data_IF_229231596260
#
_entry.id   IF_229231596260
#
_cell.length_a   1.000
_cell.length_b   1.000
_cell.length_c   1.000
_cell.angle_alpha   90.00
_cell.angle_beta   90.00
_cell.angle_gamma   90.00
#
_symmetry.space_group_name_H-M   'P 1'
#
loop_
_entity.id
_entity.type
_entity.pdbx_description
1 polymer ?
#
# COMPACT_ATOMS: atom_id res chain seq x y z
N UNK A 1 -33.56 47.61 34.13
CA UNK A 1 -32.06 46.68 33.79
C UNK A 1 -31.78 45.89 32.83
N UNK A 2 -32.98 44.88 32.62
CA UNK A 2 -33.01 44.02 31.92
C UNK A 2 -32.71 44.41 30.07
N UNK A 3 -33.49 45.15 29.59
CA UNK A 3 -32.98 45.85 28.28
C UNK A 3 -31.70 46.27 27.83
N UNK A 4 -31.12 46.84 28.84
CA UNK A 4 -30.05 47.70 29.06
C UNK A 4 -29.12 46.70 28.77
N UNK A 5 -29.12 45.27 29.85
CA UNK A 5 -28.45 43.56 29.84
C UNK A 5 -28.72 43.27 28.11
N UNK A 6 -29.76 42.61 27.47
CA UNK A 6 -29.94 42.56 26.64
C UNK A 6 -29.57 43.26 25.31
N UNK A 7 -29.52 44.63 25.24
CA UNK A 7 -28.64 45.24 24.50
C UNK A 7 -27.12 45.63 24.32
N UNK A 8 -26.73 45.26 25.45
CA UNK A 8 -24.87 44.99 25.68
C UNK A 8 -24.52 43.88 25.59
N UNK A 9 -25.41 43.11 25.45
CA UNK A 9 -25.12 41.16 24.98
C UNK A 9 -25.48 41.18 23.29
N UNK A 10 -25.73 41.77 22.99
CA UNK A 10 -26.13 41.56 21.87
C UNK A 10 -25.01 42.63 20.78
N UNK A 11 -24.12 43.65 21.35
CA UNK A 11 -23.60 44.46 20.77
C UNK A 11 -22.35 43.51 21.18
N UNK A 12 -22.34 42.56 22.05
CA UNK A 12 -20.96 42.19 22.16
C UNK A 12 -21.12 40.99 21.63
N UNK A 13 -22.03 40.20 21.13
CA UNK A 13 -22.33 39.05 20.22
C UNK A 13 -22.31 39.81 18.50
N UNK A 14 -22.30 40.85 18.47
CA UNK A 14 -22.36 41.35 16.96
C UNK A 14 -21.17 41.58 16.80
N UNK A 15 -20.52 41.89 17.79
CA UNK A 15 -18.93 41.88 17.59
C UNK A 15 -17.83 40.87 17.38
N UNK A 16 -18.15 39.96 18.22
CA UNK A 16 -17.64 38.36 18.41
C UNK A 16 -18.16 37.80 16.94
N UNK A 17 -19.31 37.55 16.14
CA UNK A 17 -20.12 37.13 14.94
C UNK A 17 -18.71 38.03 13.72
N UNK A 18 -18.81 39.14 14.02
CA UNK A 18 -18.08 40.46 13.26
C UNK A 18 -16.83 39.65 13.47
N UNK A 19 -15.84 39.59 14.53
CA UNK A 19 -14.32 39.17 14.21
C UNK A 19 -14.26 37.46 14.10
N UNK A 20 -15.07 36.54 14.49
CA UNK A 20 -15.08 35.45 13.26
C UNK A 20 -15.35 35.74 11.88
N UNK A 21 -16.65 36.50 12.03
CA UNK A 21 -16.62 36.43 9.79
C UNK A 21 -15.59 37.22 9.31
N UNK A 22 -14.48 37.96 9.91
CA UNK A 22 -13.01 38.65 9.57
C UNK A 22 -12.32 38.19 9.58
N UNK A 23 -11.83 37.00 10.37
CA UNK A 23 -10.50 36.11 10.52
C UNK A 23 -11.54 35.05 9.94
N UNK A 24 -12.82 34.50 9.40
CA UNK A 24 -12.82 33.15 8.35
C UNK A 24 -12.69 34.21 7.25
N UNK A 25 -12.59 35.10 6.92
CA UNK A 25 -12.80 35.90 5.60
C UNK A 25 -10.88 36.04 5.25
N UNK A 26 -10.03 36.00 6.11
CA UNK A 26 -8.46 35.97 6.21
C UNK A 26 -8.11 34.57 6.09
N UNK A 27 -8.57 34.02 6.65
CA UNK A 27 -7.94 32.21 6.06
C UNK A 27 -8.69 32.11 5.01
N UNK A 28 -9.72 31.90 4.54
CA UNK A 28 -10.29 31.90 3.53
C UNK A 28 -9.30 33.05 1.76
N UNK A 29 -9.16 33.60 2.01
CA UNK A 29 -8.37 34.45 1.20
C UNK A 29 -6.84 33.80 1.07
N UNK A 30 -6.22 33.56 2.35
CA UNK A 30 -4.69 33.15 2.56
C UNK A 30 -5.19 31.89 1.92
N UNK A 31 -5.77 30.97 2.27
CA UNK A 31 -5.60 29.41 1.68
C UNK A 31 -5.95 29.80 0.11
N UNK A 32 -6.73 30.30 -1.08
CA UNK A 32 -6.87 30.64 -1.92
C UNK A 32 -5.90 30.80 -2.46
N UNK A 33 -5.02 32.05 -1.81
CA UNK A 33 -3.68 32.54 -2.28
C UNK A 33 -2.80 31.37 -2.13
N UNK A 34 -2.73 30.33 -1.40
CA UNK A 34 -1.42 29.91 -1.22
C UNK A 34 -1.95 28.77 -2.15
N UNK A 35 -3.25 27.96 -2.34
CA UNK A 35 -3.19 27.45 -3.73
C UNK A 35 -3.04 28.01 -5.01
N UNK A 36 -3.34 29.34 -5.08
CA UNK A 36 -2.98 30.14 -6.46
C UNK A 36 -1.09 29.96 -6.66
N UNK A 37 -0.48 30.12 -5.54
CA UNK A 37 1.09 29.84 -5.44
C UNK A 37 1.50 28.59 -6.21
N UNK A 38 0.71 27.38 -5.57
CA UNK A 38 0.99 26.45 -6.18
C UNK A 38 0.61 26.01 -7.88
N UNK A 39 -0.50 26.50 -8.02
CA UNK A 39 -1.04 26.21 -9.27
C UNK A 39 -0.16 27.49 -10.32
N UNK A 40 -0.05 28.51 -10.18
CA UNK A 40 0.35 29.60 -10.93
C UNK A 40 1.92 29.94 -10.58
N UNK A 41 2.44 29.69 -9.77
CA UNK A 41 3.85 29.57 -9.42
C UNK A 41 4.73 29.10 -10.41
N UNK A 42 6.38 29.52 -10.26
CA UNK A 42 7.02 29.00 -11.35
C UNK A 42 7.66 27.79 -11.77
N UNK A 43 7.12 26.96 -10.71
CA UNK A 43 7.46 25.57 -10.64
C UNK A 43 6.63 24.45 -11.22
N UNK A 44 6.82 24.17 -12.48
CA UNK A 44 5.59 22.87 -12.79
C UNK A 44 5.45 21.71 -12.78
N UNK A 45 6.76 21.19 -11.84
CA UNK A 45 6.96 20.24 -11.20
C UNK A 45 6.27 20.07 -10.21
N UNK A 46 5.96 21.16 -8.99
CA UNK A 46 5.54 21.50 -8.14
C UNK A 46 3.64 21.72 -8.23
N UNK A 47 3.07 22.53 -9.34
CA UNK A 47 1.94 22.62 -9.71
C UNK A 47 1.58 21.56 -9.86
N UNK A 48 2.18 20.70 -10.49
CA UNK A 48 1.47 19.24 -11.44
C UNK A 48 1.39 17.97 -10.12
N UNK A 49 2.83 18.23 -9.13
CA UNK A 49 2.59 17.25 -7.77
C UNK A 49 1.46 17.69 -6.63
N UNK A 50 1.27 18.72 -6.63
CA UNK A 50 -0.19 19.53 -6.07
C UNK A 50 -1.17 19.22 -6.56
N UNK A 51 -1.38 19.54 -7.97
CA UNK A 51 -3.16 18.92 -8.73
C UNK A 51 -3.24 17.23 -8.56
N UNK A 52 -2.18 16.90 -8.61
CA UNK A 52 -2.29 15.17 -8.51
C UNK A 52 -2.56 15.12 -7.06
N UNK A 53 -2.12 15.31 -5.61
CA UNK A 53 -2.02 15.24 -4.79
C UNK A 53 -3.48 15.48 -4.39
N UNK A 54 -4.26 16.50 -5.04
CA UNK A 54 -5.49 16.63 -4.47
C UNK A 54 -6.46 16.27 -5.14
N UNK A 55 -6.23 15.64 -6.35
CA UNK A 55 -7.29 15.19 -7.10
C UNK A 55 -6.89 13.43 -6.66
N UNK A 56 -6.39 13.13 -5.51
CA UNK A 56 -6.24 11.91 -5.39
C UNK A 56 -7.14 11.86 -3.70
N UNK A 57 -7.14 12.80 -3.51
CA UNK A 57 -7.57 13.23 -1.85
C UNK A 57 -8.62 13.32 -2.13
N UNK A 58 -10.08 12.62 -1.77
CA UNK A 58 -11.56 12.37 -2.16
C UNK A 58 -12.09 13.61 -1.48
N UNK A 59 -11.47 14.17 -0.28
CA UNK A 59 -12.17 15.33 -0.24
C UNK A 59 -11.74 16.37 -0.31
N UNK A 60 -10.35 17.14 -1.47
CA UNK A 60 -9.97 17.87 -2.04
C UNK A 60 -10.21 18.04 -3.08
N UNK A 61 -10.90 17.03 -3.95
CA UNK A 61 -11.06 16.95 -5.27
C UNK A 61 -11.43 17.96 -6.06
N UNK A 62 -12.05 18.98 -5.36
CA UNK A 62 -12.88 20.25 -5.82
C UNK A 62 -11.24 21.27 -6.16
N UNK A 63 -10.57 21.36 -4.92
CA UNK A 63 -9.54 22.08 -4.89
C UNK A 63 -8.77 22.87 -6.36
N UNK A 64 -8.38 21.96 -7.00
CA UNK A 64 -7.74 22.19 -8.84
C UNK A 64 -8.89 22.89 -9.29
N UNK A 65 -10.10 22.51 -8.98
CA UNK A 65 -10.91 23.30 -10.06
C UNK A 65 -11.53 24.55 -10.08
N UNK A 66 -11.23 25.00 -8.59
CA UNK A 66 -10.82 26.47 -8.50
C UNK A 66 -10.10 27.72 -9.09
N UNK A 67 -8.96 26.75 -9.49
CA UNK A 67 -8.12 27.96 -10.35
C UNK A 67 -7.91 27.06 -11.91
N UNK A 68 -8.13 25.96 -12.23
CA UNK A 68 -8.14 25.36 -13.72
C UNK A 68 -9.16 24.88 -13.94
N UNK A 69 -9.64 25.06 -15.55
CA UNK A 69 -10.24 24.40 -16.36
C UNK A 69 -10.25 22.95 -16.29
N UNK A 70 -11.06 22.26 -16.39
CA UNK A 70 -11.51 20.67 -16.53
C UNK A 70 -10.14 20.21 -17.67
N UNK A 71 -10.38 21.13 -18.87
CA UNK A 71 -8.92 20.76 -19.61
C UNK A 71 -7.69 21.37 -19.47
N UNK A 72 -7.58 21.75 -18.83
CA UNK A 72 -6.21 21.88 -17.92
C UNK A 72 -5.71 21.06 -17.05
N UNK A 73 -6.81 20.66 -15.96
CA UNK A 73 -6.64 19.34 -15.22
C UNK A 73 -6.18 18.25 -15.74
N UNK A 74 -6.79 17.96 -16.96
CA UNK A 74 -6.42 16.27 -18.10
C UNK A 74 -5.20 16.33 -18.32
N UNK A 75 -5.43 17.70 -19.37
CA UNK A 75 -3.88 17.78 -19.01
C UNK A 75 -2.62 17.46 -18.40
N UNK A 76 -2.42 18.56 -17.37
CA UNK A 76 -1.38 18.13 -15.85
C UNK A 76 -1.28 16.43 -15.62
N UNK A 77 -2.43 16.03 -15.36
CA UNK A 77 -2.71 14.71 -15.06
C UNK A 77 -2.49 13.73 -15.85
N UNK A 78 -2.43 13.77 -17.06
CA UNK A 78 -2.46 12.83 -18.50
C UNK A 78 -1.05 12.81 -18.36
N UNK A 79 -0.11 13.64 -17.97
CA UNK A 79 1.97 13.30 -17.78
C UNK A 79 2.11 12.80 -16.79
N UNK A 80 1.36 12.35 -15.46
CA UNK A 80 1.59 11.83 -14.28
C UNK A 80 0.89 10.39 -14.13
N UNK A 81 1.08 9.35 -14.59
CA UNK A 81 1.07 8.28 -14.73
C UNK A 81 1.70 7.00 -14.55
N UNK A 82 1.21 5.99 -14.11
CA UNK A 82 2.14 4.85 -14.57
C UNK A 82 1.44 4.06 -15.77
N UNK A 83 2.05 3.84 -16.19
CA UNK A 83 1.77 3.08 -17.85
C UNK A 83 1.63 1.51 -17.38
N UNK A 84 0.26 1.01 -17.50
CA UNK A 84 0.21 -0.38 -17.22
C UNK A 84 0.72 -1.21 -17.96
N UNK A 85 1.34 -1.88 -17.17
CA UNK A 85 1.55 -3.38 -17.99
C UNK A 85 0.77 -4.56 -18.17
N UNK A 86 0.83 -5.37 -19.00
CA UNK A 86 0.31 -6.10 -19.70
C UNK A 86 0.71 -7.41 -18.91
N UNK A 87 1.86 -7.32 -18.55
CA UNK A 87 2.21 -8.43 -17.59
C UNK A 87 1.97 -8.99 -16.36
N UNK A 88 1.65 -10.19 -16.44
CA UNK A 88 1.47 -10.86 -14.87
C UNK A 88 2.86 -11.74 -14.18
N UNK A 89 3.02 -11.66 -12.81
CA UNK A 89 3.76 -12.21 -12.00
C UNK A 89 4.22 -13.48 -12.70
N UNK A 90 4.71 -14.12 -13.02
CA UNK A 90 5.58 -15.41 -13.30
C UNK A 90 5.59 -16.07 -11.94
N UNK A 91 5.45 -17.05 -11.39
CA UNK A 91 5.24 -17.71 -10.51
C UNK A 91 6.82 -18.39 -10.30
N UNK A 92 7.50 -18.53 -10.94
CA UNK A 92 8.59 -19.50 -11.37
C UNK A 92 10.01 -18.66 -10.91
N UNK A 93 9.87 -17.21 -10.79
CA UNK A 93 10.39 -16.68 -10.36
C UNK A 93 10.98 -16.45 -8.83
N UNK A 94 10.20 -17.07 -8.35
CA UNK A 94 10.31 -17.27 -6.20
C UNK A 94 10.60 -18.50 -6.06
N UNK A 95 12.08 -18.44 -5.47
CA UNK A 95 12.81 -19.28 -5.00
C UNK A 95 12.71 -19.51 -3.71
N UNK A 96 11.83 -20.13 -3.17
CA UNK A 96 11.82 -20.53 -1.57
C UNK A 96 13.11 -20.71 -1.01
N UNK A 97 13.90 -20.74 0.02
CA UNK A 97 14.93 -21.52 0.73
C UNK A 97 14.23 -22.83 1.08
N UNK A 98 14.58 -23.60 0.33
CA UNK A 98 14.73 -25.05 0.78
C UNK A 98 15.14 -25.31 2.76
N UNK A 99 14.45 -25.51 3.51
CA UNK A 99 14.91 -26.02 5.08
C UNK A 99 16.13 -26.95 4.80
N UNK A 100 17.75 -26.28 5.41
CA UNK A 100 18.74 -26.91 5.12
C UNK A 100 18.81 -28.02 6.01
N UNK A 101 18.91 -28.92 5.12
CA UNK A 101 18.46 -30.63 6.09
C UNK A 101 19.94 -30.60 6.87
N UNK A 102 19.20 -30.45 8.41
CA UNK A 102 20.27 -30.68 9.91
C UNK A 102 21.04 -31.59 9.58
N UNK A 103 22.13 -31.39 9.77
CA UNK A 103 23.49 -32.27 9.58
C UNK A 103 23.63 -33.33 10.50
N UNK A 104 23.15 -34.61 9.79
CA UNK A 104 23.32 -35.88 10.36
C UNK A 104 24.50 -36.03 10.06
N UNK A 105 25.74 -36.38 10.90
CA UNK A 105 26.96 -37.11 10.87
C UNK A 105 26.65 -38.52 10.28
N UNK A 106 27.15 -38.73 9.20
CA UNK A 106 26.84 -40.72 8.88
C UNK A 106 28.37 -40.81 7.73
N UNK A 107 28.95 -41.38 8.61
CA UNK A 107 30.01 -41.77 7.70
C UNK A 107 29.82 -42.74 6.66
N UNK A 108 29.82 -42.86 5.41
CA UNK A 108 30.29 -43.78 4.82
C UNK A 108 31.13 -43.25 3.10
N UNK A 109 31.96 -44.07 2.85
CA UNK A 109 33.03 -43.74 2.16
C UNK A 109 32.71 -44.13 0.50
N UNK A 110 33.46 -43.13 -0.26
CA UNK A 110 33.24 -43.26 -1.49
C UNK A 110 33.52 -44.83 -2.01
N UNK A 111 33.29 -44.67 -3.49
CA UNK A 111 33.70 -44.69 -4.66
C UNK A 111 33.82 -43.88 -5.71
N UNK A 112 34.88 -43.83 -6.73
CA UNK A 112 34.58 -42.81 -7.98
C UNK A 112 34.81 -43.78 -9.24
N UNK A 113 35.21 -43.26 -10.28
CA UNK A 113 34.20 -43.00 -10.87
C UNK A 113 34.14 -43.31 -12.49
N UNK A 114 32.94 -43.64 -13.26
CA UNK A 114 32.75 -44.07 -14.39
C UNK A 114 32.22 -43.12 -15.86
N UNK A 115 32.80 -42.47 -16.16
CA UNK A 115 32.67 -41.89 -17.17
C UNK A 115 31.73 -42.75 -18.78
N UNK A 116 30.83 -41.49 -18.68
CA UNK A 116 30.03 -41.82 -19.90
C UNK A 116 29.80 -40.26 -20.46
N UNK A 117 30.25 -39.26 -21.66
CA UNK A 117 29.81 -38.00 -21.67
C UNK A 117 28.51 -38.14 -22.76
N UNK A 118 27.23 -37.01 -23.09
CA UNK A 118 26.91 -36.62 -23.82
C UNK A 118 26.37 -35.21 -23.67
N UNK A 119 27.35 -34.39 -24.25
CA UNK A 119 26.81 -32.85 -24.36
C UNK A 119 25.42 -32.68 -24.34
N UNK A 120 24.46 -31.83 -24.02
CA UNK A 120 23.50 -30.97 -24.05
C UNK A 120 23.83 -29.78 -23.74
N UNK A 121 24.08 -28.53 -24.41
CA UNK A 121 24.46 -27.01 -23.72
C UNK A 121 22.74 -26.65 -22.64
N UNK A 122 23.02 -26.23 -21.98
CA UNK A 122 22.55 -25.72 -20.83
C UNK A 122 21.62 -24.29 -21.52
N UNK A 123 20.51 -23.97 -21.53
CA UNK A 123 19.14 -23.12 -22.26
C UNK A 123 20.29 -21.45 -21.09
N UNK A 124 20.32 -20.85 -21.80
CA UNK A 124 20.72 -19.40 -20.91
C UNK A 124 20.33 -19.12 -19.67
N UNK A 125 20.87 -18.60 -18.83
CA UNK A 125 20.60 -18.15 -17.70
C UNK A 125 20.06 -16.61 -17.54
N UNK A 126 18.57 -16.97 -16.62
CA UNK A 126 18.18 -15.16 -17.27
C UNK A 126 19.15 -14.36 -16.19
N UNK A 127 19.51 -12.90 -17.08
CA UNK A 127 20.30 -12.13 -16.50
C UNK A 127 19.64 -11.29 -15.08
N UNK A 128 21.02 -11.21 -14.46
CA UNK A 128 20.90 -10.18 -13.63
C UNK A 128 20.20 -10.05 -12.28
N UNK A 129 20.12 -10.93 -11.26
CA UNK A 129 19.30 -10.23 -9.59
C UNK A 129 19.71 -9.36 -9.48
N UNK A 130 18.66 -7.81 -9.61
CA UNK A 130 18.62 -6.64 -9.55
C UNK A 130 19.84 -6.99 -7.58
N UNK A 131 20.85 -6.03 -7.66
CA UNK A 131 21.70 -6.33 -6.46
C UNK A 131 21.06 -4.95 -6.03
N UNK A 132 20.23 -5.03 -4.71
CA UNK A 132 20.12 -3.19 -4.08
C UNK A 132 21.25 -2.27 -4.34
N UNK A 133 21.17 -1.45 -4.34
CA UNK A 133 21.83 -0.32 -4.51
C UNK A 133 22.42 0.16 -3.27
N UNK A 134 23.57 0.12 -3.01
CA UNK A 134 24.41 0.02 -1.49
C UNK A 134 24.08 1.64 -0.90
N UNK A 135 23.99 2.57 -1.83
CA UNK A 135 23.61 4.09 -1.56
C UNK A 135 21.53 4.51 -1.67
N UNK A 136 20.71 3.78 -0.65
CA UNK A 136 19.71 4.46 -0.73
C UNK A 136 19.60 6.24 -0.82
N UNK A 137 18.60 7.08 -1.77
CA UNK A 137 18.53 8.63 -0.97
C UNK A 137 17.33 8.88 -0.08
N UNK A 138 16.81 7.10 0.83
CA UNK A 138 16.39 7.68 1.77
C UNK A 138 16.86 6.81 2.93
N UNK A 139 16.94 7.81 4.52
CA UNK A 139 17.40 6.67 5.64
C UNK A 139 16.23 5.10 5.48
N UNK A 140 17.14 4.44 5.99
CA UNK A 140 16.36 3.00 6.43
C UNK A 140 16.95 2.58 7.64
N UNK A 141 16.24 2.45 8.46
CA UNK A 141 16.64 2.11 10.14
C UNK A 141 16.10 0.80 10.43
N UNK A 142 16.66 -0.43 11.10
CA UNK A 142 15.70 -1.49 11.71
C UNK A 142 15.48 -0.84 12.65
N UNK A 143 14.03 -1.15 13.38
CA UNK A 143 13.58 -0.83 14.66
C UNK A 143 14.07 -2.14 15.47
N UNK A 144 13.47 -3.49 14.73
CA UNK A 144 13.15 -4.36 15.41
C UNK A 144 13.22 -5.50 14.39
N UNK A 145 13.57 -6.61 15.13
CA UNK A 145 13.64 -8.29 14.31
C UNK A 145 13.49 -8.98 15.38
N UNK A 146 12.04 -9.51 15.00
CA UNK A 146 11.63 -10.71 15.90
C UNK A 146 10.81 -11.52 15.35
N UNK A 147 10.89 -12.77 15.98
CA UNK A 147 9.82 -14.21 15.28
C UNK A 147 10.02 -14.28 13.52
N UNK A 148 11.15 -14.04 12.73
CA UNK A 148 11.06 -13.90 11.32
C UNK A 148 10.69 -12.87 10.64
N UNK A 149 10.32 -11.91 11.57
CA UNK A 149 9.42 -10.59 11.17
C UNK A 149 10.69 -9.37 11.42
N UNK A 150 11.14 -8.69 10.36
CA UNK A 150 12.02 -7.30 10.62
C UNK A 150 11.02 -6.02 10.40
N UNK A 151 11.23 -5.35 11.39
CA UNK A 151 10.53 -3.43 11.12
C UNK A 151 11.45 -2.19 11.34
N UNK A 152 11.59 -1.84 9.72
CA UNK A 152 12.32 -0.41 9.60
C UNK A 152 11.51 0.55 9.63
N UNK A 153 12.27 1.73 10.06
CA UNK A 153 11.70 3.15 9.86
C UNK A 153 12.26 3.25 8.55
N UNK A 154 12.01 4.20 7.75
CA UNK A 154 11.80 4.45 6.59
C UNK A 154 11.85 6.16 6.54
N UNK A 155 12.81 7.29 6.10
CA UNK A 155 12.36 8.82 6.88
C UNK A 155 13.42 9.18 5.30
N UNK A 156 13.06 10.36 4.76
CA UNK A 156 13.55 11.19 3.98
C UNK A 156 13.28 12.95 4.68
N UNK A 157 13.80 14.22 3.96
CA UNK A 157 13.15 15.29 4.22
C UNK A 157 11.60 15.31 3.97
N UNK A 158 10.82 14.73 3.24
CA UNK A 158 10.07 15.02 2.92
C UNK A 158 9.00 14.07 3.52
N UNK A 159 8.77 12.55 3.86
CA UNK A 159 8.06 11.95 4.57
C UNK A 159 8.79 10.78 5.44
N UNK A 160 8.29 10.14 6.02
CA UNK A 160 8.45 8.85 7.10
C UNK A 160 7.31 8.01 6.84
N UNK A 161 7.58 6.82 7.16
CA UNK A 161 6.88 5.40 7.52
C UNK A 161 7.63 4.66 8.26
N UNK A 162 7.27 2.99 7.88
CA UNK A 162 7.34 2.00 8.33
C UNK A 162 7.88 1.09 6.83
N UNK A 163 8.45 -0.13 6.95
CA UNK A 163 8.33 -0.73 6.34
C UNK A 163 8.82 -2.55 7.02
N UNK A 164 7.75 -3.49 6.71
CA UNK A 164 8.01 -4.34 7.58
C UNK A 164 8.28 -5.82 6.06
N UNK A 165 9.17 -6.79 6.70
CA UNK A 165 9.96 -7.73 6.37
C UNK A 165 9.07 -9.02 6.76
N UNK A 166 8.34 -9.76 6.18
CA UNK A 166 7.98 -11.14 6.87
C UNK A 166 8.89 -12.24 5.75
N UNK A 167 9.90 -12.72 6.88
CA UNK A 167 10.69 -13.72 6.30
C UNK A 167 9.99 -15.54 5.75
N UNK A 168 8.78 -15.54 6.44
CA UNK A 168 7.88 -16.66 6.03
C UNK A 168 6.89 -16.54 5.31
N UNK A 169 6.20 -16.44 4.19
CA UNK A 169 5.33 -15.53 3.22
C UNK A 169 3.82 -16.58 3.81
N UNK A 170 4.09 -18.00 3.94
CA UNK A 170 3.47 -18.58 4.69
C UNK A 170 2.31 -17.83 5.70
N UNK A 171 2.88 -17.52 6.51
CA UNK A 171 1.83 -15.93 7.40
C UNK A 171 1.00 -15.09 6.62
N UNK A 172 1.42 -15.12 6.09
CA UNK A 172 0.60 -14.10 5.26
C UNK A 172 -0.81 -14.34 4.33
N UNK A 173 -1.69 -13.36 4.69
CA UNK A 173 -3.01 -13.80 4.12
C UNK A 173 -3.57 -12.54 3.98
N UNK A 174 -4.74 -12.42 3.14
CA UNK A 174 -6.08 -11.38 2.90
C UNK A 174 -7.06 -11.51 4.38
N UNK A 175 -7.06 -10.98 5.00
CA UNK A 175 -7.98 -10.69 6.01
C UNK A 175 -9.46 -9.52 5.53
N UNK A 176 -10.67 -10.65 5.77
CA UNK A 176 -11.91 -9.67 5.40
C UNK A 176 -12.37 -9.17 6.52
N UNK A 177 -13.09 -8.26 6.52
CA UNK A 177 -13.67 -7.51 7.99
C UNK A 177 -15.03 -8.45 8.28
N UNK A 178 -15.56 -8.89 7.27
CA UNK A 178 -16.93 -10.07 7.19
C UNK A 178 -16.59 -11.20 6.83
N UNK A 179 -17.17 -11.93 7.33
CA UNK A 179 -17.03 -13.80 6.36
C UNK A 179 -17.55 -13.59 4.78
N UNK A 180 -19.09 -12.94 4.66
CA UNK A 180 -19.73 -12.29 3.60
C UNK A 180 -20.22 -10.72 3.75
N UNK A 181 -19.79 -10.22 2.68
CA UNK A 181 -20.16 -8.78 2.39
C UNK A 181 -21.22 -8.62 2.48
N UNK A 182 -21.72 -7.19 2.90
CA UNK A 182 -23.29 -6.99 2.51
C UNK A 182 -23.03 -5.20 2.48
N UNK A 183 -23.69 -4.56 1.50
CA UNK A 183 -23.94 -2.91 1.39
C UNK A 183 -24.36 -2.50 2.51
N UNK A 184 -25.07 -3.08 2.97
CA UNK A 184 -25.70 -2.03 4.62
C UNK A 184 -24.88 -2.77 5.88
N UNK A 185 -23.68 -2.91 5.46
CA UNK A 185 -22.83 -3.90 6.70
C UNK A 185 -21.33 -3.15 6.95
N UNK A 186 -21.34 -2.30 7.83
CA UNK A 186 -19.93 -1.39 7.51
C UNK A 186 -18.76 -2.44 7.88
N UNK A 187 -17.72 -2.03 7.20
CA UNK A 187 -16.63 -2.78 7.70
C UNK A 187 -15.98 -2.28 9.35
N UNK A 188 -15.20 -3.33 8.89
CA UNK A 188 -14.11 -2.60 10.28
C UNK A 188 -12.75 -2.20 10.54
N UNK A 189 -12.49 -2.00 11.37
CA UNK A 189 -10.79 -1.46 11.83
C UNK A 189 -9.77 -2.13 11.80
N UNK A 190 -8.84 -1.87 10.79
CA UNK A 190 -6.98 -2.49 11.08
C UNK A 190 -7.33 -3.36 12.14
N UNK A 191 -7.20 -3.10 13.06
CA UNK A 191 -7.11 -3.84 14.56
C UNK A 191 -8.29 -4.96 14.88
N UNK A 192 -9.07 -4.34 14.70
CA UNK A 192 -10.43 -5.25 14.97
C UNK A 192 -10.16 -6.55 13.70
N UNK A 193 -9.97 -6.41 12.50
CA UNK A 193 -9.74 -7.01 12.01
C UNK A 193 -8.41 -8.13 12.26
N UNK A 194 -6.89 -7.24 12.41
CA UNK A 194 -6.03 -8.25 12.95
C UNK A 194 -5.94 -9.47 14.17
N UNK A 195 -6.75 -8.43 14.98
CA UNK A 195 -7.92 -9.21 16.09
C UNK A 195 -8.88 -10.77 16.11
N UNK A 196 -9.32 -10.47 14.64
CA UNK A 196 -10.62 -11.63 14.46
C UNK A 196 -9.39 -12.91 13.87
N UNK A 197 -8.39 -12.24 12.94
CA UNK A 197 -7.51 -13.32 13.05
C UNK A 197 -6.31 -13.89 13.58
N UNK A 198 -6.34 -13.00 14.86
CA UNK A 198 -5.70 -13.10 15.64
C UNK A 198 -3.99 -13.34 15.21
N UNK A 199 -3.75 -12.39 14.22
CA UNK A 199 -2.64 -11.81 13.59
C UNK A 199 -1.57 -10.97 14.56
N UNK A 200 -0.37 -11.52 14.48
CA UNK A 200 0.79 -10.49 14.61
C UNK A 200 0.69 -8.97 14.66
N UNK A 201 0.89 -9.23 13.09
CA UNK A 201 1.17 -7.63 12.10
C UNK A 201 -0.11 -7.79 11.06
N UNK A 202 -0.72 -6.70 10.55
CA UNK A 202 -1.26 -6.09 9.38
C UNK A 202 -0.97 -4.69 8.89
N UNK A 203 -1.43 -4.75 7.73
CA UNK A 203 -1.73 -3.31 6.90
C UNK A 203 -3.35 -3.35 6.25
N UNK A 204 -3.92 -2.19 6.10
CA UNK A 204 -4.88 -1.81 5.35
C UNK A 204 -4.57 -3.08 3.87
N UNK A 205 -6.03 -2.91 3.30
CA UNK A 205 -5.88 -3.77 2.01
C UNK A 205 -6.43 -2.97 0.53
N UNK A 206 -7.19 -3.70 0.20
CA UNK A 206 -7.98 -3.08 -0.82
C UNK A 206 -8.50 -1.68 -0.74
N UNK A 207 -9.16 -1.25 -2.08
CA UNK A 207 -9.99 -0.45 -2.34
C UNK A 207 -11.73 -0.57 -1.92
N UNK A 208 -11.88 0.48 -2.00
CA UNK A 208 -13.46 0.62 -1.37
C UNK A 208 -14.44 1.56 -1.90
N UNK A 209 -15.72 1.52 -1.90
CA UNK A 209 -16.38 2.52 -2.46
C UNK A 209 -16.48 4.12 -1.23
N UNK A 210 -15.90 4.76 -1.35
CA UNK A 210 -15.32 6.53 -0.91
C UNK A 210 -16.14 7.41 -1.05
N UNK A 211 -17.22 7.21 -1.93
CA UNK A 211 -17.93 8.49 -1.98
C UNK A 211 -17.80 9.83 -1.21
N UNK A 212 -16.82 10.81 -1.58
CA UNK A 212 -16.64 11.61 -0.90
C UNK A 212 -15.58 12.36 0.09
N UNK A 213 -14.86 10.80 0.61
CA UNK A 213 -14.24 10.18 1.58
C UNK A 213 -14.53 9.54 2.79
N UNK A 214 -16.20 9.28 2.58
CA UNK A 214 -17.04 9.14 3.84
C UNK A 214 -17.74 7.69 3.50
N UNK A 215 -16.74 6.71 2.79
CA UNK A 215 -16.58 5.18 2.54
C UNK A 215 -17.12 4.50 3.99
N UNK A 216 -17.76 3.65 4.35
CA UNK A 216 -18.28 3.03 5.21
C UNK A 216 -17.17 1.50 5.25
N UNK A 217 -16.66 1.17 4.00
CA UNK A 217 -14.95 -0.06 3.91
C UNK A 217 -16.74 -1.31 3.92
N UNK A 218 -17.84 -1.06 3.56
CA UNK A 218 -18.80 -1.91 3.63
C UNK A 218 -18.65 -2.80 1.42
N UNK A 219 -18.24 -2.28 0.89
CA UNK A 219 -18.24 -2.66 -0.27
C UNK A 219 -16.57 -2.23 -0.84
N UNK A 220 -16.03 -3.98 -1.58
CA UNK A 220 -14.76 -3.57 -1.82
C UNK A 220 -14.90 -2.75 -3.46
N UNK A 221 -13.65 -2.68 -3.53
CA UNK A 221 -13.99 -1.97 -4.89
C UNK A 221 -12.53 -2.88 -5.27
N UNK A 222 -14.02 -3.37 -6.71
CA UNK A 222 -13.09 -4.85 -7.33
C UNK A 222 -13.63 -6.43 -6.45
N UNK A 223 -12.69 -7.28 -7.25
CA UNK A 223 -12.54 -8.80 -6.40
C UNK A 223 -12.10 -8.78 -5.44
N UNK A 224 -12.93 -9.82 -4.44
CA UNK A 224 -12.31 -10.50 -3.29
C UNK A 224 -12.42 -11.94 -3.37
N UNK A 225 -10.88 -12.24 -3.25
CA UNK A 225 -10.84 -14.13 -3.45
C UNK A 225 -10.15 -14.21 -1.99
N UNK A 226 -10.90 -15.38 -1.18
CA UNK A 226 -10.89 -15.79 0.07
C UNK A 226 -10.72 -17.43 -0.18
N UNK A 227 -9.49 -18.09 0.49
CA UNK A 227 -9.50 -19.33 0.59
C UNK A 227 -9.73 -20.15 -1.11
N UNK A 228 -9.62 -19.83 -2.05
CA UNK A 228 -9.91 -19.89 -3.24
C UNK A 228 -11.47 -19.73 -3.86
N UNK A 229 -12.29 -19.38 -3.15
CA UNK A 229 -13.79 -18.88 -2.99
C UNK A 229 -14.06 -17.23 -3.65
N UNK A 230 -14.91 -17.37 -4.22
CA UNK A 230 -15.05 -15.76 -4.81
C UNK A 230 -15.84 -15.19 -3.35
N UNK A 231 -15.61 -14.14 -3.15
CA UNK A 231 -16.31 -13.21 -2.22
C UNK A 231 -17.06 -11.97 -2.29
N UNK A 232 -16.40 -11.11 -3.22
CA UNK A 232 -17.37 -10.22 -3.61
C UNK A 232 -17.03 -9.92 -5.40
N UNK A 233 -17.06 -9.11 -6.37
CA UNK A 233 -17.11 -8.52 -7.34
C UNK A 233 -17.35 -9.86 -8.42
N UNK A 234 -16.70 -9.98 -9.29
CA UNK A 234 -17.17 -10.62 -10.66
C UNK A 234 -16.27 -11.22 -11.23
N UNK A 235 -16.03 -12.86 -11.70
CA UNK A 235 -15.12 -13.23 -12.50
C UNK A 235 -14.92 -12.68 -13.71
N UNK A 236 -16.07 -12.14 -14.45
CA UNK A 236 -15.94 -11.84 -15.80
C UNK A 236 -15.10 -10.81 -16.04
N UNK A 237 -15.22 -9.40 -15.10
CA UNK A 237 -14.66 -8.08 -15.06
C UNK A 237 -12.95 -8.57 -15.09
N UNK A 238 -12.53 -7.78 -15.39
CA UNK A 238 -10.65 -7.01 -15.19
C UNK A 238 -10.27 -6.43 -13.77
N UNK A 239 -9.82 -6.06 -13.49
CA UNK A 239 -9.13 -5.62 -11.94
C UNK A 239 -7.39 -5.85 -12.09
N UNK A 240 -6.89 -4.49 -11.63
CA UNK A 240 -5.81 -4.36 -11.21
C UNK A 240 -5.71 -5.49 -9.45
N UNK A 241 -5.14 -6.53 -9.58
CA UNK A 241 -5.32 -7.32 -8.82
C UNK A 241 -4.08 -7.55 -7.92
N UNK A 242 -3.88 -7.90 -6.48
CA UNK A 242 -2.88 -8.38 -5.86
C UNK A 242 -3.44 -9.61 -5.13
N UNK A 243 -2.98 -10.50 -4.48
CA UNK A 243 -3.29 -11.88 -4.10
C UNK A 243 -1.67 -12.71 -3.95
N UNK A 244 -2.70 -14.43 -3.43
CA UNK A 244 -1.83 -15.07 -3.00
C UNK A 244 -1.58 -16.18 -3.88
N UNK A 245 -0.85 -17.03 -4.50
CA UNK A 245 -1.14 -18.53 -4.66
C UNK A 245 -0.96 -19.38 -3.29
N UNK A 246 -1.53 -20.92 -4.26
CA UNK A 246 -1.50 -21.73 -2.97
C UNK A 246 0.11 -21.97 -2.21
N UNK A 247 0.91 -21.69 -2.81
CA UNK A 247 2.50 -21.79 -2.68
C UNK A 247 2.91 -20.26 -1.95
N UNK A 248 2.19 -19.65 -1.21
CA UNK A 248 2.47 -17.70 -1.34
C UNK A 248 3.35 -17.30 -1.67
N UNK A 249 3.30 -17.27 -3.60
CA UNK A 249 3.43 -16.42 -4.64
C UNK A 249 2.73 -15.02 -4.63
N UNK A 250 2.92 -14.09 -4.37
CA UNK A 250 2.44 -13.01 -4.64
C UNK A 250 2.21 -12.24 -6.04
N UNK A 251 0.98 -12.68 -6.60
CA UNK A 251 0.62 -12.05 -7.81
C UNK A 251 -0.09 -10.84 -8.04
N UNK A 252 0.75 -9.99 -8.52
CA UNK A 252 0.38 -8.56 -9.48
C UNK A 252 -0.31 -8.41 -10.75
N UNK A 253 -0.55 -7.76 -11.06
CA UNK A 253 -1.11 -7.64 -12.32
C UNK A 253 -2.25 -7.34 -13.09
N UNK A 254 -2.86 -6.67 -14.15
CA UNK A 254 -4.38 -6.46 -14.72
C UNK A 254 -4.87 -7.71 -14.97
N UNK A 255 -5.47 -8.55 -14.77
CA UNK A 255 -6.23 -9.83 -14.92
C UNK A 255 -7.79 -10.01 -15.02
N UNK A 256 -8.87 -10.56 -15.38
CA UNK A 256 -9.71 -10.85 -15.28
C UNK A 256 -9.26 -11.94 -13.65
N UNK A 257 -10.63 -12.11 -12.73
CA UNK A 257 -11.24 -12.60 -12.21
C UNK A 257 -11.31 -13.99 -12.05
N UNK A 258 -11.54 -14.68 -13.42
CA UNK A 258 -11.63 -15.85 -14.59
C UNK A 258 -10.01 -16.17 -14.44
N UNK A 259 -9.50 -15.45 -14.60
CA UNK A 259 -7.87 -15.83 -14.83
C UNK A 259 -7.32 -16.34 -13.45
N UNK A 260 -7.61 -14.92 -13.03
CA UNK A 260 -7.43 -15.06 -11.24
C UNK A 260 -7.45 -16.73 -10.52
N UNK A 261 -8.99 -17.00 -11.15
CA UNK A 261 -9.44 -18.32 -10.57
C UNK A 261 -8.47 -19.75 -11.05
N UNK A 262 -8.49 -19.62 -12.82
CA UNK A 262 -7.68 -20.50 -13.20
C UNK A 262 -6.09 -20.64 -12.93
N UNK A 263 -5.67 -19.68 -12.44
CA UNK A 263 -4.38 -19.52 -11.76
C UNK A 263 -4.18 -20.12 -10.55
N UNK A 264 -5.59 -20.54 -9.47
CA UNK A 264 -5.68 -21.29 -8.11
C UNK A 264 -4.87 -20.24 -7.60
N UNK A 265 -5.02 -18.74 -7.41
CA UNK A 265 -5.27 -17.96 -6.16
C UNK A 265 -6.02 -18.19 -5.34
N UNK A 266 -5.48 -18.00 -3.76
CA UNK A 266 -5.76 -18.68 -3.00
C UNK A 266 -6.52 -17.24 -2.26
N UNK A 267 -5.89 -16.29 -1.93
CA UNK A 267 -6.58 -14.86 -1.39
C UNK A 267 -6.29 -13.63 -2.68
N UNK A 268 -7.33 -12.79 -2.71
CA UNK A 268 -6.68 -11.72 -3.46
C UNK A 268 -7.80 -10.48 -3.25
N UNK A 269 -7.88 -9.55 -3.52
CA UNK A 269 -8.23 -8.53 -3.27
C UNK A 269 -7.97 -7.47 -4.55
N UNK A 270 -8.28 -6.10 -4.59
CA UNK A 270 -8.39 -5.29 -5.99
C UNK A 270 -7.61 -3.66 -5.40
N UNK A 271 -6.55 -3.41 -5.72
CA UNK A 271 -5.89 -2.27 -6.19
C UNK A 271 -5.27 -2.06 -6.76
N UNK A 272 -4.31 -0.99 -7.10
CA UNK A 272 -2.94 -1.07 -7.45
C UNK A 272 -2.52 0.89 -7.67
N UNK A 273 -1.83 1.11 -8.40
CA UNK A 273 -0.91 0.12 -9.56
C UNK A 273 -0.21 -0.64 -9.24
N UNK A 274 -0.05 -2.07 -10.22
CA UNK A 274 1.31 -2.48 -10.24
C UNK A 274 2.28 -1.96 -10.11
N UNK A 275 3.66 -1.98 -9.38
CA UNK A 275 4.63 -0.89 -9.25
C UNK A 275 6.13 -1.59 -9.70
N UNK A 276 6.05 -3.24 -9.51
CA UNK A 276 7.14 -4.30 -10.06
C UNK A 276 6.64 -5.18 -10.71
N UNK A 277 7.03 -5.81 -11.73
CA UNK A 277 6.33 -7.01 -11.79
C UNK A 277 7.81 -7.74 -12.01
N UNK A 278 7.76 -9.11 -12.34
CA UNK A 278 9.12 -10.06 -12.92
C UNK A 278 10.46 -9.44 -12.62
N UNK A 279 10.39 -8.93 -11.52
CA UNK A 279 11.94 -8.39 -11.59
C UNK A 279 12.38 -6.76 -12.17
N UNK A 280 10.83 -6.15 -13.31
CA UNK A 280 11.27 -4.87 -13.41
C UNK A 280 10.46 -3.96 -12.74
N UNK A 281 10.56 -2.51 -12.74
CA UNK A 281 9.82 -1.64 -12.39
C UNK A 281 9.17 -1.43 -13.61
N UNK A 282 7.62 -0.94 -13.20
CA UNK A 282 6.83 -0.51 -14.63
C UNK A 282 7.08 0.54 -15.06
N UNK A 283 7.28 1.06 -15.93
CA UNK A 283 7.15 2.36 -16.67
C UNK A 283 6.33 3.47 -16.22
N UNK A 284 6.38 4.75 -15.97
CA UNK A 284 5.96 5.87 -15.32
C UNK A 284 6.12 6.99 -15.45
N UNK A 285 5.38 7.47 -16.02
CA UNK A 285 5.62 9.13 -16.58
C UNK A 285 5.90 10.03 -15.75
N UNK A 286 6.23 10.50 -15.36
CA UNK A 286 6.70 11.70 -14.06
C UNK A 286 6.45 10.64 -13.26
N UNK A 287 6.04 11.11 -11.57
CA UNK A 287 5.81 10.55 -10.43
C UNK A 287 5.40 9.44 -10.43
N UNK A 288 4.30 9.04 -11.56
CA UNK A 288 3.08 8.57 -11.11
C UNK A 288 1.96 8.49 -10.86
N UNK A 289 2.24 9.31 -9.63
CA UNK A 289 0.88 9.94 -8.82
C UNK A 289 1.31 11.10 -7.71
N UNK A 290 0.72 11.55 -6.96
CA UNK A 290 1.00 12.50 -6.56
C UNK A 290 1.14 12.46 -4.94
N UNK A 291 1.80 13.16 -3.90
CA UNK A 291 2.13 12.78 -3.12
C UNK A 291 0.75 12.69 -1.61
N UNK A 292 1.16 11.25 -0.99
CA UNK A 292 0.00 10.98 -0.45
C UNK A 292 -0.04 10.23 0.95
N UNK A 293 -0.42 9.88 1.90
CA UNK A 293 -0.10 8.95 2.66
C UNK A 293 -0.26 7.63 1.85
N UNK A 294 0.75 6.54 2.24
CA UNK A 294 0.22 5.04 0.66
C UNK A 294 0.43 3.96 1.90
N UNK A 295 0.31 2.85 1.14
CA UNK A 295 0.50 1.26 1.17
C UNK A 295 0.40 0.86 -0.13
N UNK A 296 1.55 0.12 0.46
CA UNK A 296 2.30 -0.95 -0.68
C UNK A 296 2.54 -2.63 -0.28
N UNK A 297 2.52 -3.49 -1.16
CA UNK A 297 3.20 -4.74 -0.92
C UNK A 297 4.20 -4.95 -2.16
N UNK A 298 4.99 -5.96 -1.37
CA UNK A 298 5.90 -6.51 -2.74
C UNK A 298 7.02 -8.33 -1.80
N UNK A 299 6.87 -8.75 -3.06
CA UNK A 299 7.83 -10.24 -2.52
C UNK A 299 9.39 -9.90 -3.00
N UNK A 300 10.25 -10.33 -2.42
CA UNK A 300 11.13 -11.07 -2.87
C UNK A 300 11.62 -12.14 -3.19
N UNK A 301 12.65 -12.45 -3.87
CA UNK A 301 13.05 -13.47 -4.70
C UNK A 301 13.40 -14.75 -3.66
N UNK A 302 13.34 -14.65 -2.96
CA UNK A 302 13.49 -15.64 -1.84
C UNK A 302 12.40 -15.77 -0.95
N UNK A 303 11.14 -15.45 -1.15
CA UNK A 303 10.23 -15.10 -0.75
C UNK A 303 9.63 -14.20 -0.18
N UNK A 304 10.34 -13.81 1.10
CA UNK A 304 9.82 -13.24 1.77
C UNK A 304 8.89 -12.02 1.05
N UNK A 305 7.85 -11.35 2.43
CA UNK A 305 6.79 -10.62 1.88
C UNK A 305 7.30 -8.81 2.30
N UNK A 306 6.83 -7.91 1.63
CA UNK A 306 7.12 -6.51 2.27
C UNK A 306 6.31 -6.00 2.16
N UNK A 307 5.93 -5.35 3.65
CA UNK A 307 4.54 -4.47 3.94
C UNK A 307 5.20 -3.03 3.72
N UNK A 308 4.64 -1.90 3.14
CA UNK A 308 5.36 -0.70 3.08
C UNK A 308 3.88 0.31 3.42
N UNK A 309 4.30 0.91 4.46
CA UNK A 309 3.47 2.47 5.16
C UNK A 309 3.72 3.45 4.70
N UNK A 310 3.49 4.84 4.21
CA UNK A 310 4.07 6.03 4.23
C UNK A 310 3.27 7.04 5.01
N UNK A 311 3.40 7.63 6.06
CA UNK A 311 2.99 8.99 6.37
C UNK A 311 2.94 10.07 5.89
N UNK A 312 1.36 10.68 5.52
CA UNK A 312 0.80 11.79 4.54
C UNK A 312 0.17 13.02 5.29
N UNK A 313 -0.03 13.96 4.53
CA UNK A 313 -0.68 15.03 4.75
C UNK A 313 -0.71 15.60 6.37
N UNK A 314 0.76 15.60 6.66
CA UNK A 314 0.84 15.58 8.07
C UNK A 314 2.31 16.45 8.09
N UNK A 315 2.56 17.44 9.11
CA UNK A 315 3.90 18.26 9.17
C UNK A 315 5.14 17.85 9.12
N UNK A 316 4.79 16.09 9.77
CA UNK A 316 5.90 15.83 9.99
C UNK A 316 6.61 14.63 8.65
N UNK A 317 5.29 15.39 7.51
CA UNK A 317 5.52 13.77 6.52
C UNK A 317 4.23 14.20 5.34
N UNK A 318 5.04 14.89 3.97
CA UNK A 318 3.64 15.33 3.11
C UNK A 318 3.67 13.95 2.76
N UNK A 319 4.01 13.42 2.39
CA UNK A 319 3.64 11.98 1.83
C UNK A 319 4.74 11.27 0.62
N UNK A 320 4.34 10.43 0.06
CA UNK A 320 5.25 9.71 -1.11
C UNK A 320 4.32 9.19 -2.36
N UNK A 321 5.17 9.78 -3.53
CA UNK A 321 4.47 9.31 -4.69
C UNK A 321 4.91 7.78 -4.82
N UNK A 322 4.34 7.12 -6.33
CA UNK A 322 4.48 5.33 -6.69
C UNK A 322 5.26 5.63 -6.94
N UNK A 323 6.67 6.38 -7.25
CA UNK A 323 7.94 6.16 -8.01
C UNK A 323 8.97 5.99 -6.51
N UNK A 324 8.00 6.53 -5.48
CA UNK A 324 8.96 6.63 -4.31
C UNK A 324 8.69 5.17 -3.45
N UNK A 325 7.48 4.41 -3.67
CA UNK A 325 6.82 3.50 -3.53
C UNK A 325 7.77 2.07 -3.91
N UNK A 326 7.40 2.50 -5.28
CA UNK A 326 8.94 1.42 -6.36
C UNK A 326 9.85 1.49 -5.92
N UNK A 327 10.28 2.79 -5.85
CA UNK A 327 11.96 2.79 -5.39
C UNK A 327 12.39 2.13 -3.71
N UNK A 328 11.62 2.46 -3.20
CA UNK A 328 12.12 1.45 -1.54
C UNK A 328 11.92 -0.19 -1.57
N UNK A 329 10.46 -0.31 -2.39
CA UNK A 329 10.45 -1.60 -2.52
C UNK A 329 11.53 -2.45 -3.54
N UNK A 330 11.86 -2.05 -4.30
CA UNK A 330 12.81 -2.01 -5.42
C UNK A 330 14.68 -2.48 -4.60
N UNK A 331 14.91 -1.55 -3.55
CA UNK A 331 16.13 -1.81 -2.93
C UNK A 331 15.92 -2.07 -1.58
N UNK A 332 14.45 -2.64 -1.61
CA UNK A 332 14.50 -4.04 -0.58
C UNK A 332 14.19 -5.53 -1.33
N UNK A 333 14.68 -5.63 -2.62
CA UNK A 333 14.90 -6.36 -3.36
C UNK A 333 13.66 -7.38 -3.69
N UNK A 334 12.34 -5.90 -3.70
CA UNK A 334 11.46 -6.54 -4.28
C UNK A 334 11.37 -7.17 -5.76
N UNK A 335 10.59 -8.70 -6.48
CA UNK A 335 10.68 -8.37 -7.47
C UNK A 335 8.90 -8.50 -8.05
N UNK A 336 8.03 -8.64 -7.03
CA UNK A 336 6.57 -8.35 -7.55
C UNK A 336 6.55 -6.96 -6.62
N UNK A 337 5.83 -6.02 -7.02
CA UNK A 337 5.20 -5.04 -6.21
C UNK A 337 3.90 -4.76 -6.59
N UNK A 338 2.83 -4.15 -5.71
CA UNK A 338 2.28 -2.80 -5.97
C UNK A 338 1.53 -2.27 -4.92
N UNK A 339 0.54 -1.04 -5.31
CA UNK A 339 0.38 -0.29 -4.42
C UNK A 339 -1.04 -0.51 -3.99
N UNK A 340 -1.46 -0.37 -2.46
CA UNK A 340 -2.25 -0.60 -1.83
C UNK A 340 -3.65 0.15 -1.55
N UNK A 341 -4.66 0.24 -1.02
CA UNK A 341 -5.48 1.25 -0.35
C UNK A 341 -4.68 2.78 0.24
N UNK A 342 -4.80 3.98 -0.06
CA UNK A 342 -3.70 4.90 0.46
C UNK A 342 -4.51 5.81 1.48
N UNK A 343 -3.90 6.71 1.42
CA UNK A 343 -4.87 8.34 1.92
C UNK A 343 -4.95 8.19 3.54
N UNK A 344 -6.17 8.37 4.07
CA UNK A 344 -6.34 8.24 5.44
C UNK A 344 -6.66 6.61 5.36
N UNK A 345 -6.82 5.73 4.60
CA UNK A 345 -6.38 4.03 5.44
C UNK A 345 -5.33 3.36 5.08
N UNK A 346 -4.20 4.41 5.57
CA UNK A 346 -2.79 3.77 4.94
C UNK A 346 -2.33 3.59 7.01
N UNK A 347 -2.40 2.54 7.57
CA UNK A 347 -2.05 1.87 9.05
C UNK A 347 -1.50 0.76 8.80
N UNK A 348 -0.44 0.54 9.65
CA UNK A 348 0.29 -0.45 9.85
C UNK A 348 -0.22 -0.60 11.27
N UNK A 349 -0.34 -2.42 11.84
CA UNK A 349 -0.58 -2.51 13.09
C UNK A 349 0.58 -4.12 13.29
N UNK A 350 1.06 -3.57 14.27
CA UNK A 350 1.92 -4.59 14.78
C UNK A 350 1.88 -4.68 16.31
N UNK A 351 1.70 -5.98 17.02
CA UNK A 351 1.95 -6.70 18.52
C UNK A 351 0.60 -5.68 18.73
N UNK A 352 -0.08 -5.32 18.83
CA UNK A 352 -1.00 -4.77 19.48
C UNK A 352 -1.46 -3.01 19.36
N UNK A 353 -0.81 -2.29 18.39
CA UNK A 353 -0.51 -1.46 18.42
C UNK A 353 -0.69 -0.88 16.98
N UNK A 354 -1.11 0.40 16.81
CA UNK A 354 -0.54 1.14 15.10
C UNK A 354 1.05 1.32 15.29
N UNK A 355 1.71 1.51 14.35
CA UNK A 355 2.98 1.85 14.46
C UNK A 355 3.47 2.93 13.96
N UNK A 356 2.20 3.03 13.09
CA UNK A 356 2.73 4.64 11.86
C UNK A 356 2.08 5.96 12.00
N UNK A 357 2.42 7.02 12.31
CA UNK A 357 1.23 8.43 12.53
C UNK A 357 0.15 8.01 11.00
N UNK A 358 -1.06 7.68 12.24
CA UNK A 358 -2.70 8.22 11.00
C UNK A 358 -3.42 9.16 11.58
N UNK A 359 -4.44 9.86 10.87
CA UNK A 359 -5.14 10.96 10.54
C UNK A 359 -6.20 10.19 11.76
N UNK A 360 -6.68 9.14 11.52
CA UNK A 360 -7.91 8.21 12.27
C UNK A 360 -7.78 6.63 11.61
N UNK A 361 -8.39 6.02 12.92
CA UNK A 361 -8.86 4.79 12.00
C UNK A 361 -9.91 4.57 11.12
N UNK A 362 -9.61 4.41 9.84
CA UNK A 362 -10.77 3.76 9.07
C UNK A 362 -11.22 2.50 8.90
N UNK A 363 -12.85 2.55 8.54
CA UNK A 363 -13.58 0.72 8.54
C UNK A 363 -12.94 0.33 7.24
N UNK A 364 -12.70 -0.97 7.19
CA UNK A 364 -11.82 -1.43 5.60
C UNK A 364 -12.70 -2.80 5.72
N UNK A 365 -12.72 -2.71 4.55
CA UNK A 365 -13.51 -4.56 3.98
C UNK A 365 -12.27 -5.70 4.12
N UNK A 366 -11.49 -5.39 3.56
CA UNK A 366 -9.62 -5.84 3.74
C UNK A 366 -8.47 -5.68 4.27
N UNK A 367 -7.81 -6.15 4.48
CA UNK A 367 -6.57 -6.29 5.09
C UNK A 367 -5.59 -7.42 5.19
N UNK A 368 -4.12 -6.66 4.63
CA UNK A 368 -2.96 -7.79 4.62
C UNK A 368 -2.97 -7.89 6.08
N UNK A 369 -2.90 -9.77 6.25
CA UNK A 369 -2.69 -9.58 7.69
C UNK A 369 -1.57 -11.10 7.95
N UNK A 370 -0.58 -10.98 8.67
CA UNK A 370 0.18 -11.65 9.32
C UNK A 370 0.16 -12.27 10.52
N UNK A 371 -0.06 -13.83 10.51
CA UNK A 371 -0.44 -14.49 11.79
C UNK A 371 0.99 -14.67 12.64
N UNK A 372 0.65 -15.02 13.70
CA UNK A 372 1.93 -16.01 14.33
C UNK A 372 2.64 -17.09 13.86
N UNK A 373 3.72 -17.27 14.37
CA UNK A 373 4.50 -18.17 13.71
C UNK A 373 3.93 -19.29 14.78
N UNK A 374 3.93 -20.64 13.48
CA UNK A 374 3.61 -21.64 14.05
C UNK A 374 4.32 -22.47 14.79
N UNK A 375 5.38 -22.51 15.14
CA UNK A 375 6.78 -23.08 15.91
C UNK A 375 6.91 -22.37 18.09
N UNK A 376 5.44 -21.79 17.77
CA UNK A 376 5.04 -20.94 19.33
C UNK A 376 4.23 -22.14 20.27
N UNK A 377 3.85 -22.46 19.64
CA UNK A 377 2.31 -23.18 20.15
C UNK A 377 2.77 -24.72 20.56
N UNK A 378 3.85 -25.23 20.46
CA UNK A 378 4.55 -26.17 21.54
C UNK A 378 4.59 -25.89 23.04
N UNK A 379 4.35 -26.22 23.65
CA UNK A 379 3.54 -25.97 25.34
C UNK A 379 3.29 -24.71 26.15
N UNK A 380 1.53 -25.66 25.99
CA UNK A 380 0.78 -25.15 27.37
C UNK A 380 -0.26 -25.87 27.43
N UNK A 381 -1.03 -26.53 27.86
CA UNK A 381 -1.86 -27.13 27.78
C UNK A 381 -2.25 -29.07 27.84
#
# INVERSE_FOLDING_TARGET
MEQLVKKKIFRILRRVLFCIGTLLLYVLVITYLCGALCCYGPSEAARDLFVNSMLETSAAKFVPYLYFSKSRIQEITGENRVIRSEEITDPEIIVFATPSPKSSSANTAAPSPTKHGTTSEPPATPTSVPSPSPKREYGASKISEEDGIELYEIKTQLYNGNLMIIHDPSRVTIGMSHPEYHRDKPGVTLPEIAERYGAVAAINGGGFEDDGGMGTGCAPSGLVISNGALKWGSLNSEYELVGFTQNNVLVVGYMSGKKAFDMGIRDALCYGPTLIVNGEKVEMSGYGSGVNPRTAIGQRRDGAILLLVINGRQLSSLGATYSDLATILWDFGAVNAANLDGGTSTAMYYKGKIVNQILRLRKLPTAIVVMQSTEGKGSHG
#
